data_IF_187902197315
#
_entry.id   IF_187902197315
#
_cell.length_a   1.000
_cell.length_b   1.000
_cell.length_c   1.000
_cell.angle_alpha   90.00
_cell.angle_beta   90.00
_cell.angle_gamma   90.00
#
_symmetry.space_group_name_H-M   'P 1'
#
loop_
_entity.id
_entity.type
_entity.pdbx_description
1 polymer ?
#
# COMPACT_ATOMS: atom_id res chain seq x y z
N UNK A 1 -19.02 0.87 6.30
CA UNK A 1 -18.99 1.91 7.04
C UNK A 1 -19.63 2.43 7.64
N UNK A 2 -19.60 2.99 8.98
CA UNK A 2 -20.64 3.50 9.73
C UNK A 2 -21.15 4.62 9.40
N UNK A 3 -22.42 5.00 9.25
CA UNK A 3 -23.12 6.16 8.68
C UNK A 3 -22.55 7.56 9.45
N UNK A 4 -22.44 8.51 8.38
CA UNK A 4 -21.13 9.39 8.83
C UNK A 4 -19.78 9.78 9.19
N UNK A 5 -19.14 8.19 8.48
CA UNK A 5 -17.70 8.10 8.52
C UNK A 5 -17.01 9.70 7.57
N UNK A 6 -16.16 10.23 8.09
CA UNK A 6 -15.54 11.02 7.28
C UNK A 6 -13.97 10.47 6.74
N UNK A 7 -13.84 11.38 5.36
CA UNK A 7 -12.10 10.84 4.81
C UNK A 7 -11.44 10.67 5.74
N UNK A 8 -10.66 10.28 5.57
CA UNK A 8 -9.11 10.18 6.05
C UNK A 8 -8.07 10.27 4.98
N UNK A 9 -7.19 11.08 4.93
CA UNK A 9 -6.33 11.09 3.91
C UNK A 9 -4.76 11.06 4.76
N UNK A 10 -3.93 10.04 4.64
CA UNK A 10 -2.93 9.66 5.57
C UNK A 10 -1.48 10.16 4.93
N UNK A 11 -0.75 10.77 5.05
CA UNK A 11 0.26 10.61 3.77
C UNK A 11 1.18 9.26 4.11
N UNK A 12 1.77 8.75 2.80
CA UNK A 12 2.42 7.44 2.82
C UNK A 12 4.00 7.80 3.35
N UNK A 13 4.28 6.62 4.10
CA UNK A 13 5.16 6.17 4.88
C UNK A 13 6.34 5.89 4.37
N UNK A 14 7.70 6.52 4.11
CA UNK A 14 9.21 6.26 3.66
C UNK A 14 9.29 5.28 3.49
N UNK A 15 9.61 4.71 2.42
CA UNK A 15 10.44 3.49 2.30
C UNK A 15 12.00 3.36 1.96
N UNK A 16 12.25 2.84 2.81
CA UNK A 16 14.03 2.42 2.34
C UNK A 16 14.18 2.34 0.87
N UNK A 17 15.45 2.67 0.82
CA UNK A 17 16.07 2.49 -0.76
C UNK A 17 16.51 0.82 -1.18
N UNK A 18 16.61 0.17 -0.38
CA UNK A 18 17.20 -0.91 -0.32
C UNK A 18 15.63 -2.23 -0.79
N UNK A 19 14.54 -1.69 -0.28
CA UNK A 19 13.46 -2.08 -0.63
C UNK A 19 12.49 -1.97 -1.75
N UNK A 20 12.34 -0.66 -2.35
CA UNK A 20 11.82 0.24 -3.12
C UNK A 20 11.73 -0.38 -4.77
N UNK A 21 12.54 -0.84 -5.07
CA UNK A 21 12.55 -2.28 -6.75
C UNK A 21 11.45 -3.32 -5.86
N UNK A 22 11.87 -4.06 -4.49
CA UNK A 22 10.62 -5.01 -4.31
C UNK A 22 9.35 -4.37 -4.17
N UNK A 23 9.28 -3.54 -3.72
CA UNK A 23 8.05 -2.60 -3.79
C UNK A 23 7.37 -2.61 -4.86
N UNK A 24 8.10 -1.96 -6.13
CA UNK A 24 7.50 -1.59 -6.86
C UNK A 24 7.06 -3.05 -7.63
N UNK A 25 7.85 -3.97 -7.74
CA UNK A 25 7.35 -4.83 -8.03
C UNK A 25 6.30 -6.16 -7.56
N UNK A 26 5.82 -5.81 -6.80
CA UNK A 26 4.98 -6.57 -5.56
C UNK A 26 3.75 -5.34 -5.84
N UNK A 27 3.70 -3.91 -5.90
CA UNK A 27 3.03 -3.75 -7.05
C UNK A 27 2.30 -3.23 -7.75
N UNK A 28 2.68 -3.95 -8.78
CA UNK A 28 2.83 -4.47 -10.33
C UNK A 28 1.97 -5.86 -10.52
N UNK A 29 3.14 -6.74 -9.54
CA UNK A 29 2.28 -8.04 -9.54
C UNK A 29 0.70 -7.98 -9.35
N UNK A 30 0.29 -7.21 -7.92
CA UNK A 30 -1.06 -7.11 -7.70
C UNK A 30 -1.91 -6.08 -8.38
N UNK A 31 -1.71 -5.47 -9.59
CA UNK A 31 -1.76 -4.66 -10.21
C UNK A 31 -2.44 -5.94 -11.23
N UNK A 32 -1.63 -6.32 -11.85
CA UNK A 32 -1.59 -7.24 -13.00
C UNK A 32 -2.77 -8.67 -12.38
N UNK A 33 -2.38 -8.94 -11.11
CA UNK A 33 -3.69 -9.98 -10.95
C UNK A 33 -5.02 -9.13 -10.41
N UNK A 34 -5.03 -8.35 -10.76
CA UNK A 34 -6.14 -7.02 -10.47
C UNK A 34 -6.38 -6.80 -8.94
N UNK A 35 -5.89 -7.06 -7.76
CA UNK A 35 -5.81 -6.93 -6.60
C UNK A 35 -5.87 -5.80 -6.07
N UNK A 36 -5.55 -4.88 -6.90
CA UNK A 36 -4.90 -3.10 -6.84
C UNK A 36 -5.28 -2.77 -7.67
N UNK A 37 -5.99 -1.10 -7.88
CA UNK A 37 -5.93 -0.46 -8.99
C UNK A 37 -5.21 1.05 -8.96
N UNK A 38 -4.34 1.61 -9.91
CA UNK A 38 -4.13 2.81 -9.77
C UNK A 38 -5.25 4.32 -9.96
N UNK A 39 -5.31 5.10 -9.22
CA UNK A 39 -6.34 5.85 -8.44
C UNK A 39 -5.32 7.34 -8.63
N UNK A 40 -5.51 8.46 -9.79
CA UNK A 40 -5.09 9.24 -9.54
C UNK A 40 -5.45 10.61 -8.34
N UNK A 41 -6.95 10.42 -8.35
CA UNK A 41 -7.41 11.40 -6.80
C UNK A 41 -8.55 10.68 -6.04
N UNK A 42 -7.89 10.39 -4.73
CA UNK A 42 -8.43 10.19 -3.33
C UNK A 42 -8.90 10.57 -2.29
N UNK A 43 -10.30 10.66 -1.48
CA UNK A 43 -10.17 11.90 -0.67
C UNK A 43 -9.81 10.53 0.74
N UNK A 44 -9.46 8.54 0.65
CA UNK A 44 -9.37 8.29 1.19
C UNK A 44 -7.80 7.66 0.87
N UNK A 45 -6.98 8.19 2.06
CA UNK A 45 -5.59 7.40 1.63
C UNK A 45 -5.02 6.77 3.10
N UNK A 46 -4.91 5.44 3.00
CA UNK A 46 -3.88 5.13 4.13
C UNK A 46 -2.60 4.24 4.17
N UNK A 47 -1.32 4.37 4.85
CA UNK A 47 -0.02 4.51 4.29
C UNK A 47 0.19 3.10 4.39
N UNK A 48 0.76 2.68 3.50
CA UNK A 48 1.19 1.17 2.74
C UNK A 48 2.63 0.71 4.35
N UNK A 49 2.40 0.00 4.17
CA UNK A 49 3.26 -1.07 5.16
C UNK A 49 4.11 -2.17 4.81
N UNK A 50 5.23 -2.23 4.56
CA UNK A 50 5.99 -3.14 3.92
C UNK A 50 7.16 -3.90 5.37
N UNK A 51 6.36 -5.29 4.46
CA UNK A 51 6.85 -6.54 5.81
C UNK A 51 7.77 -7.47 5.10
N UNK A 52 8.85 -7.59 5.30
CA UNK A 52 9.98 -8.85 5.18
C UNK A 52 8.96 -9.84 5.56
N UNK A 53 9.69 -11.03 4.67
CA UNK A 53 9.72 -12.23 4.61
C UNK A 53 10.82 -12.94 5.05
N UNK A 54 10.90 -14.05 5.78
CA UNK A 54 11.75 -15.06 5.70
C UNK A 54 12.42 -15.96 4.42
N UNK A 55 11.71 -16.04 3.42
CA UNK A 55 11.82 -15.83 2.12
C UNK A 55 12.31 -14.76 1.24
N UNK A 56 12.66 -13.92 1.52
CA UNK A 56 13.13 -12.67 1.26
C UNK A 56 12.52 -11.96 0.42
N UNK A 57 11.12 -12.54 -0.01
CA UNK A 57 10.16 -11.70 -0.61
C UNK A 57 9.50 -10.46 0.35
N UNK A 58 8.53 -9.47 -0.38
CA UNK A 58 7.97 -8.56 0.97
C UNK A 58 6.59 -8.79 1.14
N UNK A 59 5.76 -8.33 1.62
CA UNK A 59 4.44 -8.11 1.91
C UNK A 59 3.82 -6.98 1.94
N UNK A 60 2.82 -6.56 1.13
CA UNK A 60 2.24 -5.16 1.30
C UNK A 60 0.99 -5.08 2.23
N UNK A 61 1.03 -4.40 3.39
CA UNK A 61 -0.46 -4.34 4.19
C UNK A 61 -0.68 -3.05 3.71
N UNK A 62 -2.05 -2.30 3.97
CA UNK A 62 -2.43 -1.31 4.41
C UNK A 62 -2.82 -1.35 6.32
N UNK A 63 -2.28 0.16 6.17
CA UNK A 63 -2.52 0.55 8.12
C UNK A 63 -3.65 1.14 8.02
N UNK A 64 -4.78 0.37 8.50
CA UNK A 64 -6.15 1.03 8.48
C UNK A 64 -6.30 1.28 10.42
N UNK A 65 -5.64 1.82 10.91
CA UNK A 65 -5.90 2.18 12.53
C UNK A 65 -6.70 2.93 12.52
#
# INVERSE_FOLDING_TARGET
MKDGARPVFVKPRKVPYALKEAVEAELEKLERNGVIKKTERTKWASPVVVVPKADKSISLCGDYK
#
